data_IF_425763483167
#
_entry.id   IF_425763483167
#
_cell.length_a   1.000
_cell.length_b   1.000
_cell.length_c   1.000
_cell.angle_alpha   90.00
_cell.angle_beta   90.00
_cell.angle_gamma   90.00
#
_symmetry.space_group_name_H-M   'P 1'
#
loop_
_entity.id
_entity.type
_entity.pdbx_description
1 polymer ?
#
# COMPACT_ATOMS: atom_id res chain seq x y z
N UNK A 1 27.34 -48.14 17.92
CA UNK A 1 26.31 -47.71 17.10
C UNK A 1 26.20 -46.62 17.97
N UNK A 2 26.40 -45.19 17.75
CA UNK A 2 26.35 -43.75 19.14
C UNK A 2 24.70 -43.45 18.94
N UNK A 3 23.89 -43.08 19.13
CA UNK A 3 23.09 -42.40 19.20
C UNK A 3 23.06 -41.10 19.80
N UNK A 4 23.78 -40.14 19.12
CA UNK A 4 23.70 -38.58 19.43
C UNK A 4 22.42 -37.44 19.28
N UNK A 5 21.72 -37.68 20.43
CA UNK A 5 20.63 -36.76 20.54
C UNK A 5 21.65 -35.48 20.75
N UNK A 6 21.79 -34.42 20.05
CA UNK A 6 22.29 -33.00 20.40
C UNK A 6 21.19 -31.81 20.05
N UNK A 7 21.19 -31.05 21.73
CA UNK A 7 20.43 -30.18 21.56
C UNK A 7 19.97 -29.03 20.97
N UNK A 8 18.70 -28.82 20.68
CA UNK A 8 18.00 -27.43 19.84
C UNK A 8 17.27 -27.29 21.26
N UNK A 9 18.04 -26.94 22.39
CA UNK A 9 16.98 -26.14 23.44
C UNK A 9 17.68 -24.85 23.68
N UNK A 10 17.05 -23.87 22.76
CA UNK A 10 17.77 -22.66 22.90
C UNK A 10 16.88 -21.65 23.97
N UNK A 11 16.52 -21.68 24.80
CA UNK A 11 16.04 -21.37 25.68
C UNK A 11 16.51 -19.39 25.74
N UNK A 12 16.68 -18.98 24.30
CA UNK A 12 16.62 -17.53 24.47
C UNK A 12 15.56 -17.18 24.13
N UNK A 13 14.90 -16.64 25.69
CA UNK A 13 13.50 -15.92 24.86
C UNK A 13 13.26 -14.99 24.28
N UNK A 14 13.37 -15.35 23.07
CA UNK A 14 12.78 -14.73 21.63
C UNK A 14 11.66 -13.61 22.02
N UNK A 15 12.19 -12.46 21.62
CA UNK A 15 11.42 -11.41 21.75
C UNK A 15 9.87 -11.43 21.32
N UNK A 16 9.17 -11.56 22.49
CA UNK A 16 8.13 -11.79 22.33
C UNK A 16 7.09 -11.44 21.33
N UNK A 17 6.77 -12.31 20.35
CA UNK A 17 6.32 -12.57 18.63
C UNK A 17 4.62 -11.74 18.74
N UNK A 18 4.39 -11.87 19.51
CA UNK A 18 2.45 -12.07 20.26
C UNK A 18 2.70 -10.23 20.88
N UNK A 19 3.67 -9.63 21.02
CA UNK A 19 3.62 -7.87 21.43
C UNK A 19 4.34 -7.70 19.76
N UNK A 20 4.69 -7.96 19.17
CA UNK A 20 4.99 -7.76 17.72
C UNK A 20 3.68 -7.95 16.70
N UNK A 21 2.48 -8.47 17.05
CA UNK A 21 0.68 -8.46 16.88
C UNK A 21 0.10 -7.61 17.48
N UNK A 22 1.08 -7.32 18.51
CA UNK A 22 -0.37 -6.52 19.87
C UNK A 22 -1.53 -5.96 19.38
N UNK A 23 -2.29 -6.24 20.51
CA UNK A 23 -3.66 -6.08 20.33
C UNK A 23 -4.54 -4.93 20.10
N UNK A 24 -3.72 -3.74 20.17
CA UNK A 24 -3.80 -2.14 19.26
C UNK A 24 -3.74 -2.59 17.85
N UNK A 25 -3.08 -3.47 17.29
CA UNK A 25 -2.62 -3.16 15.80
C UNK A 25 -3.39 -4.23 14.90
N UNK A 26 -4.28 -4.81 15.41
CA UNK A 26 -5.72 -5.42 14.06
C UNK A 26 -6.63 -4.40 14.41
N UNK A 27 -6.65 -3.78 13.12
CA UNK A 27 -8.35 -2.78 13.52
C UNK A 27 -9.16 -3.57 12.17
N UNK A 28 -9.60 -4.22 12.12
CA UNK A 28 -10.79 -4.67 11.25
C UNK A 28 -11.65 -3.15 10.46
N UNK A 29 -10.70 -2.79 9.68
CA UNK A 29 -11.58 -1.31 8.94
C UNK A 29 -13.13 -1.36 8.52
N UNK A 30 -13.24 -2.86 8.02
CA UNK A 30 -14.31 -3.37 6.91
C UNK A 30 -14.94 -4.44 7.85
N UNK A 31 -15.99 -4.46 8.31
CA UNK A 31 -16.05 -5.55 8.42
C UNK A 31 -17.49 -6.11 7.89
N UNK A 32 -17.63 -7.08 7.20
CA UNK A 32 -19.25 -7.57 6.10
C UNK A 32 -19.71 -8.59 7.09
N UNK A 33 -20.75 -8.81 7.63
CA UNK A 33 -21.54 -10.16 8.72
C UNK A 33 -21.21 -11.32 7.34
N UNK A 34 -20.99 -11.34 6.42
CA UNK A 34 -20.85 -12.30 5.17
C UNK A 34 -19.88 -12.44 4.09
N UNK A 35 -18.84 -11.52 4.74
CA UNK A 35 -17.34 -11.82 3.84
C UNK A 35 -17.56 -13.33 2.86
N UNK A 36 -16.94 -12.83 1.66
CA UNK A 36 -16.69 -13.96 0.87
C UNK A 36 -15.17 -14.16 1.44
N UNK A 37 -14.14 -13.37 2.02
CA UNK A 37 -12.94 -13.77 1.61
C UNK A 37 -12.33 -12.65 2.69
N UNK A 38 -11.45 -12.29 2.93
CA UNK A 38 -10.23 -11.43 4.17
C UNK A 38 -9.26 -11.41 3.51
N UNK A 39 -8.90 -9.52 3.52
CA UNK A 39 -7.39 -9.11 2.90
C UNK A 39 -6.89 -9.05 4.09
N UNK A 40 -5.88 -9.34 4.09
CA UNK A 40 -4.91 -9.30 5.52
C UNK A 40 -3.74 -7.73 4.97
N UNK A 41 -3.64 -6.92 5.51
CA UNK A 41 -2.66 -5.30 4.96
C UNK A 41 -1.83 -5.48 5.97
N UNK A 42 -0.04 -5.83 6.13
CA UNK A 42 0.64 -5.50 7.04
C UNK A 42 1.41 -4.34 6.13
N UNK A 43 1.81 -3.45 7.38
CA UNK A 43 2.13 -1.97 7.53
C UNK A 43 3.52 -2.12 8.57
N UNK A 44 4.12 -2.04 8.04
CA UNK A 44 5.93 -1.35 8.53
C UNK A 44 5.81 -0.31 9.17
N UNK A 45 6.19 -0.31 10.62
CA UNK A 45 6.76 0.88 11.50
C UNK A 45 8.07 1.17 11.16
N UNK A 46 8.81 1.88 10.81
CA UNK A 46 10.43 2.64 11.10
C UNK A 46 9.99 2.63 12.27
N UNK A 47 11.02 2.12 12.70
CA UNK A 47 11.19 2.10 14.46
C UNK A 47 11.69 3.81 14.59
N UNK A 48 12.11 4.44 13.69
CA UNK A 48 12.58 5.64 13.36
C UNK A 48 11.66 7.17 13.45
N UNK A 49 10.73 6.89 13.41
CA UNK A 49 9.77 8.66 13.86
C UNK A 49 9.12 8.03 15.27
N UNK A 50 9.29 8.85 16.13
CA UNK A 50 9.08 8.98 17.29
C UNK A 50 8.11 9.67 17.81
N UNK A 51 7.33 10.48 16.38
CA UNK A 51 6.23 11.25 16.52
C UNK A 51 5.27 10.33 15.69
N UNK A 52 5.42 9.12 15.47
CA UNK A 52 4.27 8.21 15.65
C UNK A 52 3.64 8.02 14.16
N UNK A 53 4.29 8.71 12.66
CA UNK A 53 4.21 8.76 11.41
C UNK A 53 3.42 7.20 11.21
N UNK A 54 2.17 6.53 11.28
CA UNK A 54 1.29 5.40 10.62
C UNK A 54 2.27 5.45 9.35
N UNK A 55 2.64 4.12 9.49
CA UNK A 55 3.19 3.20 7.99
C UNK A 55 2.00 3.24 7.63
N UNK A 56 1.97 3.99 5.73
CA UNK A 56 1.09 3.73 4.97
C UNK A 56 1.71 2.49 4.13
N UNK A 57 0.48 1.36 4.65
CA UNK A 57 0.44 -0.29 4.16
C UNK A 57 0.06 0.05 2.46
N UNK A 58 -0.46 -1.18 1.98
CA UNK A 58 -1.37 -0.79 0.70
C UNK A 58 -2.56 -0.39 0.47
N UNK A 59 -3.18 -0.36 2.14
CA UNK A 59 -4.20 0.61 1.88
C UNK A 59 -4.24 2.27 1.34
N UNK A 60 -5.13 1.96 0.36
CA UNK A 60 -5.45 3.00 -0.82
C UNK A 60 -6.62 3.12 -1.15
N UNK A 61 -7.09 4.44 -1.42
CA UNK A 61 -8.57 4.15 -2.07
C UNK A 61 -8.79 2.52 -3.19
N UNK A 62 -7.78 2.24 -3.83
CA UNK A 62 -8.06 0.89 -4.18
C UNK A 62 -8.20 -0.16 -3.45
N UNK A 63 -7.80 -0.49 -2.48
CA UNK A 63 -7.75 -1.63 -1.09
C UNK A 63 -9.23 -1.21 -0.48
N UNK A 64 -9.71 -0.15 -0.37
CA UNK A 64 -10.73 0.34 0.46
C UNK A 64 -12.00 -0.07 -0.82
N UNK A 65 -11.97 0.70 -1.76
CA UNK A 65 -13.06 0.28 -2.66
C UNK A 65 -13.44 -1.22 -3.10
N UNK A 66 -11.73 -1.93 -3.34
CA UNK A 66 -11.64 -3.33 -3.52
C UNK A 66 -12.75 -4.29 -2.64
N UNK A 67 -12.27 -4.37 -1.00
CA UNK A 67 -12.99 -4.77 -0.08
C UNK A 67 -14.74 -4.44 -0.09
N UNK A 68 -15.17 -3.20 -0.29
CA UNK A 68 -16.16 -3.13 -0.25
C UNK A 68 -17.38 -3.06 -1.12
N UNK A 69 -16.68 -3.36 -2.58
CA UNK A 69 -17.71 -3.94 -3.74
C UNK A 69 -17.74 -5.36 -4.14
N UNK A 70 -16.53 -6.07 -4.00
CA UNK A 70 -16.10 -7.65 -3.80
C UNK A 70 -16.75 -8.76 -2.36
N UNK A 71 -17.00 -8.00 -1.36
CA UNK A 71 -17.82 -8.53 -0.52
C UNK A 71 -16.71 -8.80 0.74
N UNK A 72 -14.97 -8.43 0.95
CA UNK A 72 -13.48 -8.80 1.56
C UNK A 72 -14.03 -7.77 2.88
N UNK A 73 -13.31 -8.62 4.11
CA UNK A 73 -13.19 -7.93 5.07
C UNK A 73 -12.23 -7.57 5.28
N UNK A 74 -11.51 -6.44 5.42
CA UNK A 74 -9.84 -5.80 5.74
C UNK A 74 -9.31 -6.02 7.14
N UNK A 75 -8.54 -6.55 6.95
CA UNK A 75 -7.79 -6.52 8.83
C UNK A 75 -6.40 -6.26 8.41
N UNK A 76 -6.13 -4.83 9.45
CA UNK A 76 -4.84 -3.92 9.25
C UNK A 76 -4.01 -4.76 10.58
N UNK A 77 -2.48 -4.68 10.17
CA UNK A 77 -1.63 -5.50 11.15
C UNK A 77 -0.82 -4.40 10.91
N UNK A 78 -0.59 -3.54 11.98
CA UNK A 78 0.85 -2.82 12.34
C UNK A 78 1.73 -3.80 12.74
N UNK A 79 2.74 -4.02 12.42
CA UNK A 79 4.29 -4.65 12.70
C UNK A 79 5.43 -3.71 13.14
N UNK A 80 5.70 -3.85 13.69
CA UNK A 80 6.58 -2.90 14.53
C UNK A 80 8.32 -3.93 14.06
N UNK A 81 9.05 -2.87 13.20
CA UNK A 81 10.63 -3.41 12.95
C UNK A 81 11.14 -3.52 14.58
N UNK A 82 11.64 -4.35 14.92
CA UNK A 82 12.05 -4.51 16.00
C UNK A 82 13.46 -5.25 15.44
N UNK A 83 14.71 -4.88 16.29
CA UNK A 83 16.54 -4.69 15.43
C UNK A 83 16.15 -6.00 15.09
N UNK A 84 16.21 -5.96 13.61
CA UNK A 84 16.54 -6.78 12.41
C UNK A 84 17.10 -8.22 12.70
N UNK A 85 16.55 -8.76 12.70
CA UNK A 85 17.36 -10.53 12.68
C UNK A 85 16.39 -11.44 11.89
N UNK A 86 16.88 -12.44 11.21
CA UNK A 86 16.40 -13.41 10.12
C UNK A 86 15.18 -14.31 11.15
N UNK A 87 15.78 -14.62 12.42
CA UNK A 87 14.68 -15.69 13.02
C UNK A 87 13.66 -14.74 13.68
N UNK A 88 13.86 -13.48 13.90
CA UNK A 88 12.77 -12.89 14.38
C UNK A 88 11.73 -12.64 13.28
N UNK A 89 12.24 -12.17 11.95
CA UNK A 89 11.18 -11.96 10.46
C UNK A 89 10.90 -13.45 10.47
N UNK A 90 11.07 -14.33 10.29
CA UNK A 90 10.67 -16.08 10.49
C UNK A 90 9.55 -16.35 11.08
N UNK A 91 9.87 -16.12 12.81
CA UNK A 91 8.75 -15.87 13.40
C UNK A 91 7.43 -14.86 13.23
N UNK A 92 7.73 -13.82 13.28
CA UNK A 92 6.42 -13.08 13.00
C UNK A 92 5.93 -13.61 11.55
N UNK A 93 6.28 -13.77 10.65
CA UNK A 93 5.75 -14.54 9.15
C UNK A 93 4.71 -15.81 10.22
N UNK A 94 5.21 -16.76 10.59
CA UNK A 94 4.52 -17.72 10.79
C UNK A 94 3.72 -17.19 12.04
N UNK A 95 4.15 -16.77 12.81
CA UNK A 95 2.74 -15.67 13.81
C UNK A 95 1.70 -15.47 12.76
N UNK A 96 1.99 -14.48 11.95
CA UNK A 96 0.86 -14.09 10.77
C UNK A 96 0.07 -14.78 10.48
N UNK A 97 1.51 -16.07 9.35
CA UNK A 97 0.07 -17.45 8.44
C UNK A 97 -0.97 -17.80 9.74
N UNK A 98 -1.10 -18.38 11.27
CA UNK A 98 -0.85 -18.79 12.10
C UNK A 98 -2.47 -17.70 12.14
N UNK A 99 -2.35 -16.71 12.49
CA UNK A 99 -3.45 -15.67 12.87
C UNK A 99 -4.65 -15.99 11.67
N UNK A 100 -3.80 -15.28 10.64
CA UNK A 100 -4.83 -16.05 8.86
C UNK A 100 -5.34 -16.90 9.05
N UNK A 101 -4.76 -18.21 9.34
CA UNK A 101 -5.61 -19.36 9.49
C UNK A 101 -6.43 -19.22 10.39
N UNK A 102 -6.37 -18.84 11.42
CA UNK A 102 -7.20 -18.38 12.68
C UNK A 102 -8.81 -17.82 12.13
N UNK A 103 -8.67 -16.83 11.41
CA UNK A 103 -9.35 -16.19 10.61
C UNK A 103 -10.29 -16.59 9.92
N UNK A 104 -9.27 -17.61 9.03
CA UNK A 104 -10.12 -18.03 7.55
C UNK A 104 -10.86 -18.96 8.32
N UNK A 105 -10.80 -19.89 9.23
CA UNK A 105 -11.59 -21.05 10.33
C UNK A 105 -12.63 -20.15 10.75
N UNK A 106 -12.61 -19.32 11.92
CA UNK A 106 -13.65 -18.51 12.38
C UNK A 106 -14.99 -18.03 11.66
N UNK A 107 -14.51 -17.41 10.48
CA UNK A 107 -15.34 -16.63 9.82
C UNK A 107 -15.22 -17.40 8.57
N UNK A 108 -15.28 -18.89 8.12
CA UNK A 108 -15.53 -19.55 6.98
C UNK A 108 -14.74 -18.48 5.65
N UNK A 109 -13.80 -18.13 5.24
CA UNK A 109 -13.08 -16.91 4.14
C UNK A 109 -13.18 -18.37 3.02
N UNK A 110 -13.86 -18.10 2.02
CA UNK A 110 -13.21 -18.72 1.17
C UNK A 110 -11.84 -18.18 0.40
N UNK A 111 -11.64 -17.01 -0.06
CA UNK A 111 -10.68 -16.81 0.12
C UNK A 111 -9.85 -15.84 0.77
N UNK A 112 -8.54 -15.65 0.56
CA UNK A 112 -7.28 -15.24 1.74
C UNK A 112 -6.72 -14.06 0.29
N UNK A 113 -6.35 -12.79 0.74
CA UNK A 113 -5.28 -12.14 -0.24
C UNK A 113 -4.32 -11.43 1.25
N UNK A 114 -3.09 -11.66 1.19
CA UNK A 114 -2.05 -11.24 2.49
C UNK A 114 -1.22 -10.46 1.47
N UNK A 115 -1.32 -8.65 1.96
CA UNK A 115 -0.32 -7.33 1.33
C UNK A 115 0.53 -6.85 2.40
N UNK A 116 1.18 -6.38 2.23
CA UNK A 116 2.06 -5.32 2.45
C UNK A 116 2.91 -4.03 1.69
N UNK A 117 3.39 -3.33 2.18
CA UNK A 117 4.37 -2.51 1.70
C UNK A 117 5.72 -2.04 2.40
N UNK A 118 6.87 -1.99 1.62
CA UNK A 118 7.99 -1.87 2.02
C UNK A 118 8.39 -3.30 3.46
N UNK A 119 8.70 -2.91 4.46
CA UNK A 119 8.82 -4.36 4.99
C UNK A 119 7.77 -5.28 5.34
N UNK A 120 6.38 -4.42 5.44
CA UNK A 120 5.01 -5.41 5.19
C UNK A 120 5.05 -6.23 4.26
N UNK A 121 5.23 -5.45 2.79
CA UNK A 121 5.27 -6.60 2.32
C UNK A 121 6.84 -7.21 2.11
N UNK A 122 7.90 -7.60 3.26
CA UNK A 122 8.87 -8.73 3.32
C UNK A 122 8.26 -9.37 3.97
N UNK A 123 7.59 -9.07 5.25
CA UNK A 123 6.84 -9.97 5.89
C UNK A 123 5.45 -10.95 5.65
N UNK A 124 5.04 -10.23 4.46
CA UNK A 124 4.26 -11.12 3.56
C UNK A 124 4.89 -11.87 2.75
N UNK A 125 5.95 -11.74 1.77
CA UNK A 125 6.79 -12.56 0.97
C UNK A 125 7.18 -13.67 2.13
N UNK A 126 7.61 -13.03 3.20
CA UNK A 126 8.28 -14.18 3.75
C UNK A 126 7.16 -15.34 4.37
N UNK A 127 5.86 -14.84 4.25
CA UNK A 127 4.88 -15.44 4.99
C UNK A 127 4.42 -16.45 3.89
N UNK A 128 4.17 -16.36 2.63
CA UNK A 128 3.68 -16.85 1.73
C UNK A 128 4.69 -18.19 1.07
N UNK A 129 6.06 -17.86 1.47
CA UNK A 129 7.04 -18.67 1.39
C UNK A 129 7.21 -19.38 2.07
N UNK A 130 6.47 -20.02 3.12
CA UNK A 130 6.21 -21.07 4.24
C UNK A 130 4.73 -21.15 4.14
N UNK A 131 3.71 -20.79 3.23
CA UNK A 131 2.29 -21.22 3.43
C UNK A 131 2.84 -22.51 2.98
N UNK A 132 2.89 -23.93 3.32
CA UNK A 132 2.58 -24.82 2.74
C UNK A 132 1.33 -25.67 2.64
N UNK A 133 0.24 -25.41 3.48
CA UNK A 133 -1.14 -25.31 3.36
C UNK A 133 -2.02 -24.43 2.36
N UNK A 134 -1.35 -24.17 1.27
CA UNK A 134 -2.06 -22.83 0.73
C UNK A 134 -3.62 -22.30 1.12
N UNK A 135 -2.96 -21.88 2.32
CA UNK A 135 -4.07 -20.49 3.04
C UNK A 135 -3.76 -19.00 2.24
N UNK A 136 -3.20 -18.76 2.04
CA UNK A 136 -3.34 -17.58 0.73
C UNK A 136 -3.48 -17.76 -0.55
N UNK A 137 -4.19 -17.19 -0.91
CA UNK A 137 -4.38 -17.25 -2.07
C UNK A 137 -4.21 -16.34 -3.51
N UNK A 138 -4.25 -14.89 -2.95
CA UNK A 138 -3.40 -13.94 -3.37
C UNK A 138 -2.12 -13.13 -2.55
N UNK A 139 -1.00 -13.21 -3.00
CA UNK A 139 -0.20 -12.11 -1.85
C UNK A 139 0.08 -11.07 -2.72
N UNK A 140 0.20 -9.51 -2.22
CA UNK A 140 0.33 -8.62 -2.82
C UNK A 140 1.93 -7.59 -2.41
N UNK A 141 2.93 -7.29 -2.89
CA UNK A 141 4.08 -7.22 -2.85
C UNK A 141 3.88 -6.26 -3.58
N UNK A 142 4.30 -4.68 -2.78
CA UNK A 142 4.02 -3.34 -3.18
C UNK A 142 5.88 -3.21 -2.71
N UNK A 143 6.71 -2.22 -3.39
CA UNK A 143 8.05 -1.95 -2.82
C UNK A 143 8.69 -2.97 -1.62
N UNK A 144 8.35 -4.19 -1.99
CA UNK A 144 9.24 -4.57 -0.80
C UNK A 144 10.31 -4.28 -0.17
N UNK A 145 10.27 -3.75 1.35
CA UNK A 145 12.21 -3.73 1.59
C UNK A 145 12.26 -3.87 2.95
N UNK A 146 13.37 -4.76 3.37
CA UNK A 146 13.94 -4.98 4.90
C UNK A 146 14.66 -3.95 5.25
N UNK A 147 16.21 -3.72 4.32
CA UNK A 147 17.35 -3.01 4.78
C UNK A 147 16.93 -1.44 5.04
N UNK A 148 15.72 -0.85 4.20
CA UNK A 148 16.11 0.45 4.56
C UNK A 148 16.28 1.14 2.47
N UNK A 149 16.43 2.65 3.10
CA UNK A 149 16.47 3.35 2.21
C UNK A 149 18.00 2.84 1.66
N UNK A 150 18.56 3.65 -0.20
CA UNK A 150 19.46 3.19 -1.05
C UNK A 150 20.65 4.36 -0.04
N UNK A 151 20.02 5.37 0.29
CA UNK A 151 20.99 6.39 1.13
C UNK A 151 20.11 6.41 2.34
N UNK A 152 20.85 6.32 3.42
CA UNK A 152 20.57 6.58 4.89
C UNK A 152 20.22 7.64 5.40
N UNK A 153 19.24 7.86 6.67
CA UNK A 153 19.10 8.93 7.19
C UNK A 153 20.62 10.25 7.47
N UNK A 154 21.24 9.61 7.16
CA UNK A 154 22.48 10.19 8.14
C UNK A 154 23.73 10.82 6.23
N UNK A 155 23.26 10.27 5.24
CA UNK A 155 23.53 10.93 3.62
C UNK A 155 24.22 9.67 3.18
N UNK A 156 24.51 8.59 3.77
CA UNK A 156 25.29 7.35 3.94
C UNK A 156 24.85 6.58 2.57
N UNK A 157 25.61 5.89 2.15
CA UNK A 157 25.33 4.87 1.17
C UNK A 157 24.73 3.73 2.04
N UNK A 158 23.94 3.08 1.97
CA UNK A 158 22.94 1.61 3.14
C UNK A 158 23.72 0.75 2.34
N UNK A 159 25.12 0.00 2.69
CA UNK A 159 25.61 -1.38 2.22
C UNK A 159 24.61 -2.71 2.19
N UNK A 160 23.30 -2.71 2.90
CA UNK A 160 22.59 -3.29 2.68
C UNK A 160 21.39 -3.69 1.53
N UNK A 161 21.62 -2.08 1.05
CA UNK A 161 20.34 -1.92 0.15
C UNK A 161 20.18 -2.90 -0.47
N UNK A 162 21.49 -3.68 -1.22
CA UNK A 162 21.32 -4.34 -2.54
C UNK A 162 21.37 -5.72 -2.28
N UNK A 163 21.23 -6.27 -0.93
CA UNK A 163 20.80 -7.56 -0.43
C UNK A 163 19.56 -7.72 -0.26
N UNK A 164 18.21 -6.50 -0.34
CA UNK A 164 17.42 -6.91 -0.13
C UNK A 164 16.77 -7.72 -1.39
N UNK A 165 17.45 -7.63 -2.78
CA UNK A 165 17.05 -7.88 -3.90
C UNK A 165 17.51 -9.34 -4.11
N UNK A 166 18.76 -10.05 -3.39
CA UNK A 166 18.68 -11.63 -3.38
C UNK A 166 18.08 -12.03 -2.37
N UNK A 167 17.65 -11.82 -1.18
CA UNK A 167 17.03 -12.20 -0.26
C UNK A 167 15.66 -12.19 -0.59
N UNK A 168 14.98 -11.59 -1.78
CA UNK A 168 13.73 -11.29 -1.69
C UNK A 168 13.47 -12.63 -3.18
N UNK A 169 14.49 -12.78 -3.88
CA UNK A 169 14.40 -13.77 -4.98
C UNK A 169 14.65 -14.55 -4.16
N UNK A 170 15.46 -15.16 -3.39
CA UNK A 170 15.12 -16.37 -2.86
C UNK A 170 13.97 -16.71 -1.99
N UNK A 171 13.10 -15.78 -1.27
CA UNK A 171 11.73 -16.09 -0.73
C UNK A 171 11.05 -16.07 -2.23
N UNK A 172 10.78 -15.58 -2.71
CA UNK A 172 9.80 -15.34 -4.22
C UNK A 172 9.80 -16.97 -4.57
N UNK A 173 11.47 -17.56 -4.79
CA UNK A 173 10.93 -18.79 -5.66
C UNK A 173 10.67 -19.76 -4.43
N UNK A 174 10.52 -19.82 -3.54
CA UNK A 174 9.71 -20.82 -2.37
C UNK A 174 8.42 -20.94 -2.39
N UNK A 175 7.86 -19.76 -3.14
CA UNK A 175 5.83 -19.44 -3.35
C UNK A 175 5.66 -20.18 -4.03
N UNK A 176 4.77 -21.13 -3.74
CA UNK A 176 4.26 -22.77 -4.50
C UNK A 176 2.11 -22.54 -5.01
N UNK A 177 1.99 -22.06 -3.84
CA UNK A 177 0.43 -21.91 -4.01
C UNK A 177 -0.24 -20.50 -3.95
N UNK A 178 0.26 -19.44 -3.29
CA UNK A 178 -0.31 -18.50 -3.89
C UNK A 178 -0.21 -17.25 -5.15
N UNK A 179 -1.13 -17.08 -5.91
CA UNK A 179 -1.07 -16.26 -6.96
C UNK A 179 -0.39 -14.89 -6.27
N UNK A 180 0.19 -13.95 -7.18
CA UNK A 180 1.16 -13.17 -7.00
C UNK A 180 1.46 -11.74 -7.77
N UNK A 181 0.70 -10.65 -6.84
CA UNK A 181 0.72 -9.29 -7.64
C UNK A 181 1.61 -8.66 -7.06
N UNK A 182 2.58 -8.36 -7.46
CA UNK A 182 3.95 -7.59 -7.64
C UNK A 182 3.91 -5.78 -7.81
N UNK A 183 4.47 -4.59 -7.47
CA UNK A 183 4.60 -3.32 -7.60
C UNK A 183 5.47 -2.82 -7.20
N UNK A 184 6.34 -2.23 -8.05
CA UNK A 184 7.73 -1.56 -7.99
C UNK A 184 7.38 0.01 -8.81
N UNK A 185 7.89 0.70 -7.97
CA UNK A 185 8.15 2.07 -8.39
C UNK A 185 8.78 3.48 -9.11
N UNK A 186 8.75 3.78 -10.13
CA UNK A 186 10.10 4.95 -10.13
C UNK A 186 10.12 5.73 -9.11
N UNK A 187 11.79 6.48 -9.16
CA UNK A 187 11.89 7.42 -7.46
C UNK A 187 11.75 6.72 -6.50
N UNK A 188 11.24 5.51 -6.17
CA UNK A 188 11.51 5.38 -4.59
C UNK A 188 12.76 4.91 -4.28
N UNK A 189 12.86 5.64 -3.27
CA UNK A 189 14.89 5.32 -3.06
C UNK A 189 14.81 3.52 -2.31
N UNK A 190 13.48 3.22 -1.49
CA UNK A 190 13.37 2.07 -0.57
C UNK A 190 13.33 0.97 -2.43
N UNK A 191 13.17 1.08 -3.61
CA UNK A 191 13.17 0.23 -4.56
C UNK A 191 14.30 -0.33 -4.80
N UNK A 192 14.57 -1.57 -4.92
CA UNK A 192 15.59 -2.44 -5.37
C UNK A 192 15.46 -2.14 -7.11
N UNK A 193 16.82 -1.34 -7.95
CA UNK A 193 16.30 -1.47 -9.40
C UNK A 193 16.33 -3.21 -9.76
N UNK A 194 15.21 -3.79 -11.26
CA UNK A 194 15.58 -4.75 -11.41
C UNK A 194 14.56 -5.57 -10.31
N UNK A 195 14.14 -5.36 -9.31
CA UNK A 195 13.58 -6.17 -8.41
C UNK A 195 12.11 -6.69 -9.35
N UNK A 196 11.29 -6.22 -9.82
CA UNK A 196 9.98 -6.45 -10.08
C UNK A 196 10.20 -7.73 -11.34
N UNK A 197 11.76 -7.12 -12.62
CA UNK A 197 12.06 -7.96 -13.57
C UNK A 197 12.03 -9.85 -12.75
N UNK A 198 13.08 -9.94 -11.98
CA UNK A 198 13.14 -10.27 -11.31
C UNK A 198 12.62 -11.56 -10.36
N UNK A 199 11.01 -10.63 -10.18
CA UNK A 199 10.34 -11.64 -9.57
C UNK A 199 9.03 -12.32 -11.02
N UNK A 200 8.62 -11.37 -11.85
CA UNK A 200 8.53 -11.86 -12.59
C UNK A 200 8.97 -13.03 -13.57
N UNK A 201 10.05 -13.13 -13.75
CA UNK A 201 11.24 -14.27 -14.28
C UNK A 201 11.24 -15.64 -13.27
N UNK A 202 11.13 -15.50 -12.26
CA UNK A 202 10.79 -16.29 -10.50
C UNK A 202 9.61 -16.87 -11.18
N UNK A 203 8.50 -16.32 -11.19
CA UNK A 203 6.97 -16.59 -11.23
C UNK A 203 6.59 -17.39 -12.36
N UNK A 204 7.32 -16.65 -13.29
CA UNK A 204 7.11 -17.31 -15.07
C UNK A 204 7.67 -18.80 -14.85
N UNK A 205 9.28 -18.86 -14.42
CA UNK A 205 9.68 -19.78 -14.61
C UNK A 205 9.06 -21.01 -13.41
N UNK A 206 8.25 -20.96 -12.63
CA UNK A 206 7.91 -21.45 -11.31
C UNK A 206 6.00 -22.00 -11.74
N UNK A 207 5.66 -21.29 -12.80
CA UNK A 207 4.29 -21.57 -13.04
C UNK A 207 3.06 -20.56 -12.42
N UNK A 208 3.58 -19.71 -11.74
CA UNK A 208 3.12 -19.13 -10.51
C UNK A 208 2.46 -18.26 -11.56
N UNK A 209 1.03 -18.13 -10.91
CA UNK A 209 0.07 -16.73 -11.72
C UNK A 209 0.60 -15.70 -11.04
N UNK A 210 0.76 -14.67 -12.06
CA UNK A 210 1.38 -13.37 -11.46
C UNK A 210 1.07 -12.24 -12.12
N UNK A 211 0.89 -10.76 -11.46
CA UNK A 211 0.89 -9.90 -11.99
C UNK A 211 1.68 -8.59 -12.05
N UNK A 212 2.22 -7.62 -12.35
CA UNK A 212 3.40 -6.96 -11.94
C UNK A 212 3.08 -5.43 -12.65
N UNK A 213 2.52 -4.76 -11.61
CA UNK A 213 2.84 -3.22 -11.94
C UNK A 213 3.88 -2.93 -11.96
N UNK A 214 5.27 -2.90 -12.87
CA UNK A 214 6.48 -2.85 -13.35
C UNK A 214 6.23 -0.97 -13.41
N UNK A 215 6.90 0.04 -12.45
CA UNK A 215 7.40 1.06 -12.74
C UNK A 215 5.99 2.09 -13.96
N UNK A 216 5.20 2.35 -12.99
CA UNK A 216 4.09 3.09 -13.88
C UNK A 216 4.15 4.18 -14.21
N UNK A 217 4.37 5.27 -15.19
CA UNK A 217 5.05 6.58 -15.44
C UNK A 217 4.42 7.67 -14.61
N UNK A 218 3.63 7.70 -14.36
CA UNK A 218 2.51 8.14 -13.45
C UNK A 218 3.08 7.49 -11.73
N UNK A 219 3.27 6.64 -11.44
CA UNK A 219 3.31 6.31 -10.25
C UNK A 219 4.73 6.23 -9.61
N UNK A 220 5.57 7.23 -8.84
CA UNK A 220 6.44 7.38 -8.55
C UNK A 220 6.54 7.35 -6.85
N UNK A 221 7.71 7.07 -6.38
CA UNK A 221 7.84 7.20 -5.20
C UNK A 221 6.99 5.68 -4.01
N UNK A 222 7.56 5.96 -3.01
CA UNK A 222 7.55 4.62 -2.07
C UNK A 222 5.69 4.21 -1.79
N UNK A 223 5.00 5.30 -2.10
CA UNK A 223 3.61 4.95 -1.49
C UNK A 223 2.79 5.09 -2.54
N UNK A 224 3.24 4.82 -3.73
CA UNK A 224 2.30 5.34 -5.04
C UNK A 224 1.29 3.67 -5.69
N UNK A 225 1.33 2.61 -4.53
CA UNK A 225 0.86 1.89 -4.70
C UNK A 225 -1.10 2.52 -4.07
N UNK A 226 -0.48 3.39 -2.84
CA UNK A 226 -2.36 4.09 -2.43
C UNK A 226 -2.78 4.81 -3.40
N UNK A 227 -2.37 5.22 -4.59
CA UNK A 227 -2.75 6.58 -4.99
C UNK A 227 -3.67 6.40 -5.75
N UNK A 228 -4.99 7.00 -5.47
CA UNK A 228 -6.40 7.16 -6.29
C UNK A 228 -6.20 7.09 -7.45
N UNK A 229 -5.10 7.24 -8.34
CA UNK A 229 -4.98 7.29 -9.87
C UNK A 229 -5.10 5.25 -10.11
N UNK A 230 -4.12 4.40 -9.06
CA UNK A 230 -4.26 3.17 -9.45
C UNK A 230 -5.41 2.92 -9.26
N UNK A 231 -6.65 3.17 -8.19
CA UNK A 231 -8.05 2.92 -8.09
C UNK A 231 -8.60 3.05 -9.36
N UNK A 232 -8.15 4.38 -10.13
CA UNK A 232 -9.39 4.79 -11.54
C UNK A 232 -8.72 4.56 -12.69
N UNK A 233 -7.87 3.86 -12.63
CA UNK A 233 -7.10 3.51 -14.11
C UNK A 233 -7.28 1.57 -14.18
N UNK A 234 -6.90 1.15 -12.96
CA UNK A 234 -6.43 0.01 -12.83
C UNK A 234 -7.73 -1.03 -12.12
N UNK A 235 -8.24 -0.68 -11.51
CA UNK A 235 -9.90 -0.84 -10.71
C UNK A 235 -9.80 -2.01 -11.08
N UNK A 236 -10.94 -2.45 -12.04
CA UNK A 236 -11.70 -3.26 -12.78
C UNK A 236 -10.12 -4.85 -13.09
N UNK A 237 -9.34 -4.49 -13.71
CA UNK A 237 -8.40 -5.50 -13.86
C UNK A 237 -7.83 -5.81 -12.62
N UNK A 238 -7.00 -5.38 -11.59
CA UNK A 238 -6.80 -5.68 -10.49
C UNK A 238 -8.01 -6.06 -9.59
N UNK A 239 -8.92 -5.72 -9.55
CA UNK A 239 -9.99 -6.71 -8.59
C UNK A 239 -10.39 -7.99 -9.35
N UNK A 240 -10.52 -7.91 -11.05
CA UNK A 240 -10.63 -9.51 -11.35
C UNK A 240 -9.66 -9.64 -10.93
N UNK A 241 -7.81 -9.83 -10.59
CA UNK A 241 -6.95 -10.54 -11.14
C UNK A 241 -6.85 -11.19 -8.64
N UNK A 242 -7.39 -10.16 -8.07
CA UNK A 242 -7.48 -10.46 -7.19
C UNK A 242 -8.67 -11.41 -6.51
N UNK A 243 -9.78 -11.40 -7.08
CA UNK A 243 -11.04 -11.97 -6.99
C UNK A 243 -11.13 -13.48 -7.45
N UNK A 244 -10.20 -13.89 -8.66
CA UNK A 244 -10.21 -14.95 -8.95
C UNK A 244 -8.81 -15.53 -8.96
N UNK A 245 -8.38 -15.16 -8.08
CA UNK A 245 -6.49 -15.84 -7.55
C UNK A 245 -5.43 -15.66 -8.73
N UNK A 246 -6.00 -14.88 -9.93
CA UNK A 246 -5.16 -14.47 -11.27
C UNK A 246 -5.52 -15.53 -12.12
N UNK A 247 -6.42 -16.38 -12.08
CA UNK A 247 -7.12 -16.87 -13.55
C UNK A 247 -7.44 -15.69 -14.26
N UNK A 248 -7.28 -14.52 -13.87
CA UNK A 248 -8.74 -13.43 -15.04
C UNK A 248 -7.15 -12.99 -16.18
N UNK A 249 -7.48 -12.75 -17.56
CA UNK A 249 -6.93 -11.93 -18.32
C UNK A 249 -5.96 -10.76 -18.23
N UNK A 250 -5.76 -10.45 -16.79
CA UNK A 250 -5.43 -8.82 -16.48
C UNK A 250 -3.77 -9.01 -17.23
N UNK A 251 -4.20 -8.58 -18.25
CA UNK A 251 -2.90 -8.09 -19.26
C UNK A 251 -2.18 -7.00 -18.71
N UNK A 252 -1.56 -6.60 -17.80
CA UNK A 252 -1.33 -5.42 -17.54
C UNK A 252 0.20 -4.89 -18.37
N UNK A 253 -0.60 -4.19 -20.08
CA UNK A 253 0.11 -3.77 -20.39
C UNK A 253 0.59 -2.75 -20.23
N UNK A 254 1.27 -2.07 -19.22
CA UNK A 254 1.80 -0.78 -18.78
C UNK A 254 2.63 0.16 -20.08
N UNK A 255 2.95 -0.46 -21.02
CA UNK A 255 4.08 -0.15 -21.86
C UNK A 255 3.21 0.32 -23.24
N UNK A 256 1.86 0.24 -24.13
CA UNK A 256 1.11 0.87 -24.46
C UNK A 256 0.06 1.85 -24.36
N UNK A 257 -0.17 1.82 -23.17
CA UNK A 257 -0.72 3.35 -22.85
C UNK A 257 -0.23 4.55 -23.14
N UNK A 258 0.44 4.97 -24.39
CA UNK A 258 0.97 6.32 -25.12
C UNK A 258 -0.15 7.24 -24.81
N UNK A 259 -1.18 7.62 -24.63
CA UNK A 259 -2.21 9.03 -24.99
C UNK A 259 -2.86 9.00 -23.61
N UNK A 260 -2.17 8.81 -22.14
CA UNK A 260 -2.80 9.81 -21.24
C UNK A 260 -2.18 11.48 -21.60
N UNK A 261 -2.69 12.43 -21.13
CA UNK A 261 -1.63 13.82 -21.25
C UNK A 261 -0.41 13.84 -20.70
N UNK A 262 0.68 14.00 -21.34
CA UNK A 262 1.95 13.92 -20.84
C UNK A 262 1.88 15.33 -19.64
N UNK A 263 2.52 14.49 -18.61
CA UNK A 263 3.17 15.58 -17.50
C UNK A 263 3.72 16.61 -18.48
N UNK A 264 4.55 16.21 -19.40
CA UNK A 264 5.59 17.32 -20.08
C UNK A 264 4.51 18.58 -20.62
N UNK A 265 3.03 18.24 -21.17
CA UNK A 265 2.40 18.71 -21.48
C UNK A 265 1.67 19.96 -20.65
N UNK A 266 1.47 19.14 -19.72
CA UNK A 266 0.71 20.02 -18.71
C UNK A 266 2.16 21.04 -18.04
N UNK A 267 3.33 20.93 -17.88
CA UNK A 267 4.80 21.72 -17.63
C UNK A 267 4.84 22.71 -18.70
N UNK A 268 4.66 22.54 -19.65
CA UNK A 268 4.79 23.33 -20.78
C UNK A 268 3.35 24.26 -21.07
N UNK A 269 2.42 24.13 -19.99
CA UNK A 269 1.60 25.17 -20.52
C UNK A 269 0.97 24.89 -21.30
N UNK A 270 0.57 23.59 -21.96
CA UNK A 270 -0.10 23.51 -23.45
C UNK A 270 -1.62 22.82 -23.18
N UNK A 271 -2.15 22.69 -21.72
CA UNK A 271 -3.23 22.22 -20.95
C UNK A 271 -3.57 23.68 -20.62
N UNK A 272 -5.14 23.66 -21.47
CA UNK A 272 -5.58 24.61 -20.92
C UNK A 272 -6.75 24.46 -19.63
N UNK A 273 -6.51 25.43 -18.68
CA UNK A 273 -6.22 25.65 -17.21
C UNK A 273 -8.12 25.37 -16.63
N UNK A 274 -8.61 26.01 -17.98
CA UNK A 274 -10.29 25.82 -17.62
C UNK A 274 -10.90 24.75 -17.97
N UNK A 275 -10.14 24.20 -19.05
CA UNK A 275 -10.55 22.29 -18.87
C UNK A 275 -9.99 21.68 -18.09
N UNK A 276 -8.96 21.79 -17.56
CA UNK A 276 -8.65 20.92 -16.48
C UNK A 276 -9.38 20.71 -15.26
N UNK A 277 -9.71 22.18 -14.82
CA UNK A 277 -10.66 22.23 -13.58
C UNK A 277 -11.98 22.04 -14.23
N UNK A 278 -13.02 22.06 -15.37
CA UNK A 278 -13.98 21.66 -15.77
C UNK A 278 -13.71 20.26 -15.56
N UNK A 279 -12.32 19.10 -15.87
CA UNK A 279 -12.59 18.34 -15.89
C UNK A 279 -11.97 17.44 -14.08
N UNK A 280 -11.26 18.66 -13.28
CA UNK A 280 -11.52 18.44 -11.87
C UNK A 280 -13.14 18.30 -11.07
N UNK A 281 -14.29 18.89 -11.67
CA UNK A 281 -15.51 19.64 -11.42
C UNK A 281 -15.87 18.11 -11.63
N UNK A 282 -15.93 17.57 -13.07
CA UNK A 282 -16.60 16.49 -13.70
C UNK A 282 -15.98 14.92 -12.67
N UNK A 283 -15.07 15.19 -12.23
CA UNK A 283 -14.65 14.08 -11.80
C UNK A 283 -15.30 14.16 -9.96
N UNK A 284 -14.86 15.05 -9.48
CA UNK A 284 -15.77 15.30 -8.47
C UNK A 284 -17.51 14.84 -8.31
N UNK A 285 -18.15 15.52 -9.13
CA UNK A 285 -19.44 14.94 -9.51
C UNK A 285 -19.78 13.27 -9.76
N UNK A 286 -18.69 12.84 -10.45
CA UNK A 286 -18.91 11.29 -10.51
C UNK A 286 -18.70 10.50 -9.00
N UNK A 287 -17.77 11.60 -8.39
CA UNK A 287 -17.65 10.50 -6.78
C UNK A 287 -18.98 10.80 -6.02
N UNK A 288 -19.30 12.04 -6.19
CA UNK A 288 -20.56 11.81 -5.08
C UNK A 288 -21.53 10.92 -5.43
N UNK A 289 -22.02 10.55 -6.98
CA UNK A 289 -22.91 9.60 -7.62
C UNK A 289 -22.27 8.50 -7.31
N UNK A 290 -21.08 7.86 -7.54
CA UNK A 290 -20.76 6.58 -6.95
C UNK A 290 -21.03 6.44 -5.26
N UNK A 291 -20.62 7.19 -4.29
CA UNK A 291 -20.57 7.00 -3.04
C UNK A 291 -21.92 7.25 -2.58
N UNK A 292 -22.70 7.15 -2.75
CA UNK A 292 -24.54 7.15 -2.47
C UNK A 292 -24.52 7.92 -0.97
N UNK A 293 -24.04 9.13 -0.56
CA UNK A 293 -24.14 10.01 0.65
C UNK A 293 -23.34 9.52 1.85
N UNK A 294 -22.81 8.15 1.60
CA UNK A 294 -22.08 7.76 3.16
C UNK A 294 -20.50 8.14 2.68
N UNK A 295 -20.68 9.06 2.66
CA UNK A 295 -18.67 9.61 2.88
C UNK A 295 -18.89 9.84 4.53
N UNK A 296 -18.35 9.19 5.21
CA UNK A 296 -17.80 9.25 7.19
C UNK A 296 -16.86 10.34 7.11
N UNK A 297 -17.71 11.51 7.21
CA UNK A 297 -16.52 12.30 7.72
C UNK A 297 -15.57 12.14 8.94
N UNK A 298 -13.91 12.42 8.54
CA UNK A 298 -12.95 12.48 9.91
C UNK A 298 -11.94 13.57 9.63
N UNK A 299 -11.85 14.42 10.76
CA UNK A 299 -11.89 15.11 11.18
C UNK A 299 -12.19 16.82 10.60
N UNK A 300 -13.02 17.55 10.87
CA UNK A 300 -12.72 18.78 10.78
C UNK A 300 -11.90 19.68 11.84
N UNK A 301 -11.22 20.62 10.98
CA UNK A 301 -10.70 22.22 11.77
C UNK A 301 -11.54 22.50 12.69
N UNK A 302 -12.20 22.31 13.68
CA UNK A 302 -13.04 23.06 14.22
C UNK A 302 -12.51 24.61 14.82
N UNK A 303 -12.94 25.70 14.55
CA UNK A 303 -12.59 27.09 14.92
C UNK A 303 -13.74 27.80 14.77
N UNK A 304 -14.73 27.79 15.98
CA UNK A 304 -15.68 28.24 15.51
C UNK A 304 -16.94 27.70 15.20
N UNK A 305 -18.48 27.76 14.58
CA UNK A 305 -19.12 27.44 14.00
C UNK A 305 -19.18 26.12 12.74
N UNK A 306 -17.76 26.72 12.24
CA UNK A 306 -18.14 26.39 10.51
C UNK A 306 -17.18 25.08 9.92
N UNK A 307 -17.27 24.33 9.08
CA UNK A 307 -16.72 23.29 8.70
C UNK A 307 -16.32 23.87 7.12
N UNK A 308 -14.65 23.52 7.14
CA UNK A 308 -14.17 23.50 5.81
C UNK A 308 -13.64 22.10 5.10
N UNK A 309 -13.69 22.10 3.78
CA UNK A 309 -12.92 21.12 3.13
C UNK A 309 -11.83 21.33 2.45
N UNK A 310 -10.67 20.92 2.25
CA UNK A 310 -9.66 21.16 1.91
C UNK A 310 -8.91 20.27 0.66
N UNK A 311 -8.62 20.46 -0.15
CA UNK A 311 -8.31 19.83 -1.48
C UNK A 311 -6.80 20.56 -2.16
N UNK A 312 -5.93 19.81 -1.49
CA UNK A 312 -4.21 20.22 -2.15
C UNK A 312 -3.93 19.00 -3.24
N UNK A 313 -3.30 19.76 -4.08
CA UNK A 313 -2.86 19.64 -5.06
C UNK A 313 -1.34 19.37 -5.38
N UNK A 314 -0.17 18.17 -5.31
CA UNK A 314 1.13 18.50 -5.09
C UNK A 314 1.78 18.34 -6.67
N UNK A 315 2.10 19.83 -7.03
CA UNK A 315 2.88 19.61 -8.74
C UNK A 315 4.16 18.55 -8.54
N UNK A 316 4.97 18.47 -7.52
CA UNK A 316 6.06 17.56 -7.33
C UNK A 316 5.71 16.20 -7.61
N UNK A 317 4.36 15.54 -7.06
CA UNK A 317 3.88 14.26 -7.03
C UNK A 317 2.73 14.03 -7.88
N UNK A 318 1.96 14.94 -8.77
CA UNK A 318 0.93 15.17 -9.79
C UNK A 318 -0.22 14.58 -9.38
N UNK A 319 -0.01 15.06 -8.17
CA UNK A 319 -1.44 14.06 -6.83
C UNK A 319 -2.26 14.88 -6.42
N UNK A 320 -3.45 14.46 -6.47
CA UNK A 320 -4.39 14.90 -4.89
C UNK A 320 -4.66 14.27 -4.02
N UNK A 321 -4.74 14.92 -2.99
CA UNK A 321 -4.21 14.06 -1.63
C UNK A 321 -4.11 15.52 -0.19
N UNK A 322 -5.13 14.90 0.61
CA UNK A 322 -5.32 15.41 1.95
C UNK A 322 -3.79 15.10 3.01
N UNK A 323 -3.01 16.29 3.01
CA UNK A 323 -1.72 16.00 3.30
C UNK A 323 -1.75 16.68 4.62
N UNK A 324 -1.20 15.51 5.87
CA UNK A 324 -0.88 16.02 6.83
C UNK A 324 -0.19 16.88 7.06
N UNK A 325 -0.29 17.95 8.03
CA UNK A 325 0.46 18.92 8.87
C UNK A 325 1.30 19.88 8.39
N UNK A 326 2.31 19.49 6.85
CA UNK A 326 3.71 20.68 7.14
C UNK A 326 3.08 21.63 6.23
N UNK A 327 1.65 21.77 5.58
CA UNK A 327 1.01 22.42 4.73
C UNK A 327 0.34 23.83 5.76
N UNK A 328 0.30 23.09 6.79
CA UNK A 328 -0.93 24.08 7.79
C UNK A 328 -1.16 25.50 8.13
N UNK A 329 0.05 26.12 7.68
CA UNK A 329 0.09 27.51 8.31
C UNK A 329 0.36 28.62 7.45
N UNK A 330 0.19 28.85 5.94
CA UNK A 330 0.22 29.57 5.25
C UNK A 330 -0.79 29.80 4.40
N UNK A 331 -1.06 28.60 3.13
CA UNK A 331 -2.35 28.29 2.56
C UNK A 331 -3.04 28.25 3.13
N UNK A 332 -3.48 27.82 4.17
CA UNK A 332 -4.25 28.00 4.88
C UNK A 332 -5.00 29.12 5.32
N UNK A 333 -4.11 30.12 5.76
CA UNK A 333 -4.18 31.66 6.50
C UNK A 333 -4.79 32.39 5.23
N UNK A 334 -4.28 32.22 3.90
CA UNK A 334 -4.59 33.08 2.80
C UNK A 334 -6.09 32.42 2.09
N UNK A 335 -6.12 31.09 2.45
CA UNK A 335 -7.60 30.16 2.26
C UNK A 335 -8.57 30.58 3.39
N UNK A 336 -8.46 30.77 4.62
CA UNK A 336 -8.88 31.53 5.54
C UNK A 336 -9.89 33.32 5.20
N UNK A 337 -8.65 33.98 4.16
CA UNK A 337 -9.14 35.44 4.02
C UNK A 337 -9.85 35.26 3.01
N UNK A 338 -9.91 34.48 2.01
CA UNK A 338 -10.92 34.39 0.72
C UNK A 338 -12.13 33.59 1.24
N UNK A 339 -11.75 32.68 1.15
CA UNK A 339 -13.23 31.99 2.19
C UNK A 339 -14.05 32.59 3.47
N UNK A 340 -15.01 33.35 3.19
CA UNK A 340 -15.90 33.86 4.09
C UNK A 340 -17.39 33.01 4.48
N UNK A 341 -17.61 31.98 4.62
CA UNK A 341 -18.73 31.35 4.69
C UNK A 341 -18.30 29.66 5.02
N UNK A 342 -19.39 28.75 5.55
CA UNK A 342 -18.99 27.24 5.38
C UNK A 342 -19.10 26.87 4.26
N UNK A 343 -18.88 25.65 4.12
CA UNK A 343 -18.71 24.66 2.46
C UNK A 343 -17.87 25.15 1.16
N UNK A 344 -17.16 26.51 1.62
CA UNK A 344 -15.59 27.04 0.93
C UNK A 344 -15.03 25.89 0.24
N UNK A 345 -14.74 25.29 -0.77
CA UNK A 345 -13.69 24.25 -1.07
C UNK A 345 -12.41 25.13 -2.03
N UNK A 346 -12.00 25.19 -1.35
CA UNK A 346 -10.09 25.70 -1.36
C UNK A 346 -9.10 24.65 -2.03
N UNK A 347 -8.91 25.15 -3.68
CA UNK A 347 -7.80 24.53 -4.11
C UNK A 347 -6.64 25.33 -4.04
N UNK A 348 -5.64 24.47 -3.32
CA UNK A 348 -4.33 25.07 -3.34
C UNK A 348 -3.00 23.98 -4.44
N UNK A 349 -1.91 25.10 -4.87
CA UNK A 349 -0.94 24.56 -5.34
C UNK A 349 0.00 24.66 -4.52
N UNK A 350 1.09 23.59 -3.73
CA UNK A 350 1.79 23.51 -3.01
C UNK A 350 1.35 24.80 -2.02
N UNK A 351 2.48 26.07 -1.51
CA UNK A 351 1.42 26.89 -0.80
C UNK A 351 0.71 28.26 -1.08
N UNK A 352 0.44 27.89 -2.54
CA UNK A 352 -0.29 28.81 -2.76
C UNK A 352 -1.69 28.66 -2.95
N UNK A 353 -3.00 29.36 -2.26
CA UNK A 353 -3.99 29.23 -2.82
C UNK A 353 -4.46 29.56 -4.35
N UNK A 354 -4.54 28.54 -4.99
CA UNK A 354 -5.34 29.18 -6.55
C UNK A 354 -6.42 29.15 -6.82
N UNK A 355 -7.55 28.80 -6.67
CA UNK A 355 -9.22 29.02 -6.09
C UNK A 355 -9.85 29.29 -4.95
N UNK A 356 -10.95 29.47 -4.99
CA UNK A 356 -12.00 28.99 -3.63
C UNK A 356 -13.50 29.66 -4.53
N UNK A 357 -14.08 27.98 -4.19
CA UNK A 357 -15.53 28.86 -4.64
C UNK A 357 -16.56 29.77 -3.85
#
# INVERSE_FOLDING_TARGET
>A
MLLLASCLSSNDPHPDVTKALEPGGIEMIVGLNEASGGVFNLIGRAKLDPKGSEGQGIEGVFLSRFVQENGYNLHRYQIAQLEPGRRFDEALARAVLDEIGKWKRRNDYKKIILGGSAYGGWIALQAAAMDTEGIIDTVILASVNKFGPAITVDGKKNRSFDRTLNETGKLANRIVHASVLTACFNDDPWEVAGRCDQYSEIFTRNGIVHATLDSPRWAKGHFAFSHAYLANNYYDCLSEFLSQGGAGSCELELSKQKNLINHDQYDRGEVDREKFAQTAIVLEGRAREIFHGSYQSIPLIRRGTYNYKFFAYSPSTGSFGMYPYHYRNYAFREAMKLCGQPDCVIYAEGNKVVAAD
#
